data_IF_732904282937
#
_entry.id   IF_732904282937
#
_cell.length_a   1.000
_cell.length_b   1.000
_cell.length_c   1.000
_cell.angle_alpha   90.00
_cell.angle_beta   90.00
_cell.angle_gamma   90.00
#
_symmetry.space_group_name_H-M   'P 1'
#
loop_
_entity.id
_entity.type
_entity.pdbx_description
1 polymer ?
#
# COMPACT_ATOMS: atom_id res chain seq x y z
N UNK A 1 12.45 14.66 4.81
CA UNK A 1 12.81 13.32 4.66
C UNK A 1 12.50 12.68 6.13
N UNK A 2 12.20 11.48 5.96
CA UNK A 2 11.66 10.73 7.24
C UNK A 2 11.19 9.37 6.33
N UNK A 3 11.14 8.18 7.71
CA UNK A 3 10.56 6.69 7.48
C UNK A 3 9.15 6.57 7.53
N UNK A 4 8.52 6.05 6.80
CA UNK A 4 6.94 5.66 6.84
C UNK A 4 6.37 5.00 8.00
N UNK A 5 7.28 4.11 8.28
CA UNK A 5 6.59 3.32 9.66
C UNK A 5 6.87 4.49 10.79
N UNK A 6 7.91 5.68 10.40
CA UNK A 6 8.03 6.69 11.87
C UNK A 6 6.64 7.16 11.98
N UNK A 7 6.10 7.68 13.37
CA UNK A 7 4.98 8.35 13.53
C UNK A 7 4.73 10.13 13.91
N UNK A 8 6.69 10.16 14.02
CA UNK A 8 6.89 11.85 13.97
C UNK A 8 6.96 12.02 12.70
N UNK A 9 7.78 11.50 11.95
CA UNK A 9 7.26 11.83 10.35
C UNK A 9 6.47 12.09 9.62
N UNK A 10 5.49 11.08 10.15
CA UNK A 10 4.52 10.93 8.74
C UNK A 10 3.48 12.17 10.15
N UNK A 11 3.28 12.77 11.23
CA UNK A 11 3.10 13.81 11.96
C UNK A 11 3.54 15.52 11.01
N UNK A 12 4.44 15.46 10.79
CA UNK A 12 5.45 16.08 10.25
C UNK A 12 4.99 16.22 8.85
N UNK A 13 4.44 15.37 7.82
CA UNK A 13 3.63 15.21 6.64
C UNK A 13 2.50 15.42 6.92
N UNK A 14 1.81 15.54 7.94
CA UNK A 14 0.78 16.27 7.82
C UNK A 14 -0.64 14.72 7.60
N UNK A 15 -0.30 13.93 8.12
CA UNK A 15 -0.66 12.69 7.63
C UNK A 15 -2.42 12.76 8.31
N UNK A 16 -2.21 13.40 9.75
CA UNK A 16 -3.49 13.52 10.54
C UNK A 16 -4.70 14.02 9.84
N UNK A 17 -4.47 14.66 8.98
CA UNK A 17 -5.56 15.73 7.97
C UNK A 17 -5.81 14.99 6.67
N UNK A 18 -4.98 13.35 6.17
CA UNK A 18 -4.46 13.17 4.86
C UNK A 18 -6.06 12.38 4.49
N UNK A 19 -6.72 12.99 3.38
CA UNK A 19 -7.79 12.13 2.69
C UNK A 19 -7.36 10.44 2.06
N UNK A 20 -6.19 10.58 2.18
CA UNK A 20 -5.70 9.01 1.33
C UNK A 20 -3.96 8.70 1.56
N UNK A 21 -3.63 7.90 2.19
CA UNK A 21 -1.87 7.02 2.03
C UNK A 21 -1.75 6.05 1.24
N UNK A 22 -0.55 6.06 0.72
CA UNK A 22 0.07 5.32 -0.28
C UNK A 22 1.27 4.93 -0.22
N UNK A 23 1.56 3.43 0.04
CA UNK A 23 2.62 3.14 0.68
C UNK A 23 3.48 2.01 -1.15
N UNK A 24 4.10 2.28 -1.59
CA UNK A 24 4.39 2.42 -2.69
C UNK A 24 6.34 2.04 -3.12
N UNK A 25 6.79 1.74 -1.69
CA UNK A 25 8.31 1.47 -1.43
C UNK A 25 8.85 -0.29 -2.39
N UNK A 26 10.23 -0.40 -2.32
CA UNK A 26 10.31 -1.84 -2.48
C UNK A 26 10.00 -2.68 -1.67
N UNK A 27 9.95 -2.51 -0.22
CA UNK A 27 9.97 -3.40 0.61
C UNK A 27 8.13 -3.65 0.95
N UNK A 28 7.16 -4.68 0.18
CA UNK A 28 6.21 -5.37 0.75
C UNK A 28 5.82 -5.13 2.60
N UNK A 29 6.89 -5.37 3.30
CA UNK A 29 6.11 -5.47 4.42
C UNK A 29 6.56 -4.52 4.87
N UNK A 30 7.18 -3.57 4.60
CA UNK A 30 7.11 -1.98 5.46
C UNK A 30 6.38 -1.08 4.51
N UNK A 31 5.86 -1.49 3.43
CA UNK A 31 4.29 -0.92 2.97
C UNK A 31 3.27 -1.22 3.81
N UNK A 32 3.17 -2.08 3.96
CA UNK A 32 1.76 -3.00 4.55
C UNK A 32 2.07 -2.44 6.00
N UNK A 33 2.93 -2.45 6.62
CA UNK A 33 3.33 -2.08 7.74
C UNK A 33 2.83 -0.40 7.89
N UNK A 34 3.69 0.40 7.17
CA UNK A 34 2.92 2.21 6.51
C UNK A 34 1.27 2.49 6.52
N UNK A 35 0.76 1.48 5.96
CA UNK A 35 0.06 1.42 5.65
C UNK A 35 -1.20 1.02 6.80
N UNK A 36 -1.18 0.30 7.77
CA UNK A 36 -1.28 -0.36 8.31
C UNK A 36 -1.43 0.61 9.51
N UNK A 37 -0.02 1.78 10.08
CA UNK A 37 -0.23 2.89 10.63
C UNK A 37 -1.28 3.41 10.43
N UNK A 38 -0.79 3.91 8.48
CA UNK A 38 -1.79 5.61 8.34
C UNK A 38 -3.20 4.75 8.52
N UNK A 39 -4.10 3.57 8.63
CA UNK A 39 -5.25 2.96 8.67
C UNK A 39 -5.73 2.99 10.43
N UNK A 40 -5.05 2.55 10.86
CA UNK A 40 -5.74 2.03 12.44
C UNK A 40 -4.96 3.62 13.07
N UNK A 41 -3.90 3.74 12.96
CA UNK A 41 -3.20 5.11 14.26
C UNK A 41 -3.85 6.38 13.83
N UNK A 42 -3.67 6.37 12.32
CA UNK A 42 -4.29 7.98 11.94
C UNK A 42 -5.65 7.98 11.76
N UNK A 43 -6.15 6.71 11.48
CA UNK A 43 -7.66 7.05 11.30
C UNK A 43 -7.74 7.54 9.48
N UNK A 44 -6.83 7.53 8.49
CA UNK A 44 -6.75 7.59 6.83
C UNK A 44 -7.73 7.01 6.39
N UNK A 45 -9.00 7.32 5.74
CA UNK A 45 -9.55 6.69 5.07
C UNK A 45 -9.97 6.06 4.04
N UNK A 46 -8.76 6.12 3.31
CA UNK A 46 -8.34 5.80 2.35
C UNK A 46 -6.55 4.69 2.06
N UNK A 47 -6.55 4.12 2.39
CA UNK A 47 -5.00 3.54 2.18
C UNK A 47 -4.85 2.67 1.55
N UNK A 48 -3.73 2.61 0.26
CA UNK A 48 -3.37 1.90 -0.57
C UNK A 48 -1.82 1.02 -0.25
N UNK A 49 -1.81 0.03 -0.90
CA UNK A 49 -0.34 -0.17 -0.49
C UNK A 49 0.24 -1.23 -2.15
N UNK A 50 1.75 -0.99 -2.33
CA UNK A 50 1.76 -1.85 -3.20
C UNK A 50 2.52 -2.78 -2.69
N UNK A 51 2.36 -4.26 -3.34
CA UNK A 51 2.61 -5.34 -3.13
C UNK A 51 3.23 -6.60 -4.14
N UNK A 52 4.98 -7.06 -4.14
CA UNK A 52 5.40 -7.38 -5.37
C UNK A 52 5.03 -8.68 -5.41
N UNK A 53 4.97 -9.27 -4.06
CA UNK A 53 4.49 -10.95 -4.26
C UNK A 53 2.96 -11.10 -3.91
N UNK A 54 2.50 -11.24 -4.85
CA UNK A 54 1.13 -11.74 -5.28
C UNK A 54 -0.01 -13.24 -4.44
N UNK A 55 1.41 -13.82 -3.79
CA UNK A 55 0.70 -14.65 -2.93
C UNK A 55 0.37 -14.30 -1.61
N UNK A 56 0.99 -12.89 -1.03
CA UNK A 56 1.17 -12.18 0.02
C UNK A 56 -0.41 -11.32 -0.07
N UNK A 57 -0.52 -11.08 -1.51
CA UNK A 57 -1.54 -10.55 -1.29
C UNK A 57 -2.83 -10.22 -0.84
N UNK A 58 -3.14 -11.66 -1.47
CA UNK A 58 -4.33 -12.07 -0.58
C UNK A 58 -4.66 -11.74 0.62
N UNK A 59 -3.37 -12.44 1.47
CA UNK A 59 -3.26 -12.39 2.65
C UNK A 59 -3.65 -10.26 3.33
N UNK A 60 -2.79 -10.01 2.72
CA UNK A 60 -2.63 -8.82 2.91
C UNK A 60 -4.35 -7.96 2.77
N UNK A 61 -4.75 -8.26 1.85
CA UNK A 61 -6.39 -7.88 1.79
C UNK A 61 -7.39 -8.17 3.06
N UNK A 62 -7.01 -9.08 3.06
CA UNK A 62 -7.57 -9.72 4.87
C UNK A 62 -7.63 -8.62 5.84
N UNK A 63 -6.77 -8.20 5.63
CA UNK A 63 -6.19 -6.81 6.94
C UNK A 63 -6.90 -5.63 6.59
N UNK A 64 -7.90 -5.68 5.22
CA UNK A 64 -8.80 -4.51 4.98
C UNK A 64 -7.60 -3.74 4.66
N UNK A 65 -6.85 -3.77 3.93
CA UNK A 65 -6.18 -3.12 3.10
C UNK A 65 -5.83 -3.00 1.31
N UNK A 66 -6.48 -1.97 0.61
CA UNK A 66 -6.75 -1.81 -0.51
C UNK A 66 -5.13 -2.41 -1.16
N UNK A 67 -4.34 -3.36 -1.60
CA UNK A 67 -3.32 -3.89 -2.41
C UNK A 67 -3.46 -4.04 -3.83
N UNK A 68 -2.23 -2.86 -4.54
CA UNK A 68 -2.07 -3.55 -5.73
C UNK A 68 -0.91 -4.25 -6.09
N UNK A 69 -0.63 -5.23 -6.77
CA UNK A 69 0.46 -6.24 -7.02
C UNK A 69 0.72 -5.55 -8.73
N UNK A 70 2.04 -4.58 -8.92
CA UNK A 70 2.31 -4.67 -10.45
C UNK A 70 2.67 -5.62 -11.33
N UNK A 71 2.68 -7.19 -10.43
CA UNK A 71 3.08 -8.43 -11.16
C UNK A 71 1.41 -8.64 -11.99
N UNK A 72 0.77 -9.07 -10.96
CA UNK A 72 -0.47 -9.63 -11.38
C UNK A 72 -1.21 -8.07 -12.64
N UNK A 73 -0.69 -6.59 -12.44
CA UNK A 73 -1.42 -5.71 -12.98
C UNK A 73 -0.68 -6.25 -14.37
N UNK A 74 0.19 -6.62 -14.71
CA UNK A 74 1.48 -6.41 -15.41
C UNK A 74 0.83 -7.78 -16.46
N UNK A 75 1.02 -9.04 -15.59
CA UNK A 75 0.41 -10.27 -16.42
C UNK A 75 -1.27 -10.08 -16.69
N UNK A 76 -1.91 -9.23 -16.36
CA UNK A 76 -3.22 -8.67 -16.76
C UNK A 76 -3.14 -7.85 -18.02
N UNK A 77 -2.48 -7.07 -17.90
CA UNK A 77 -2.32 -6.30 -19.43
C UNK A 77 -1.29 -6.89 -20.49
N UNK A 78 -0.71 -7.81 -20.45
CA UNK A 78 -0.25 -8.85 -21.41
C UNK A 78 -1.27 -9.78 -21.99
N UNK A 79 -2.03 -10.29 -21.14
CA UNK A 79 -3.05 -11.40 -20.89
C UNK A 79 -3.67 -10.51 -22.63
N UNK A 80 -4.64 -9.25 -22.05
CA UNK A 80 -5.69 -8.68 -22.93
C UNK A 80 -4.66 -8.38 -24.57
N UNK A 81 -3.66 -7.92 -24.34
CA UNK A 81 -2.62 -7.96 -25.95
C UNK A 81 -2.54 -8.66 -26.21
N UNK A 82 -2.76 -10.33 -25.46
CA UNK A 82 -2.51 -11.81 -26.67
C UNK A 82 -3.78 -12.01 -26.99
N UNK A 83 -4.84 -11.76 -26.37
CA UNK A 83 -6.56 -12.00 -26.44
C UNK A 83 -6.84 -11.09 -27.64
N UNK A 84 -6.26 -10.12 -28.09
CA UNK A 84 -6.49 -9.24 -28.79
C UNK A 84 -5.99 -9.56 -30.11
#
# INVERSE_FOLDING_TARGET
IGNGVNEEALKKAGIEEADAFVAVTQGDNRNVMATQIAKHIFNVPKVFCRIYDPLRQELYSTLGLETFSPTTIFAQILKEKVES
#
